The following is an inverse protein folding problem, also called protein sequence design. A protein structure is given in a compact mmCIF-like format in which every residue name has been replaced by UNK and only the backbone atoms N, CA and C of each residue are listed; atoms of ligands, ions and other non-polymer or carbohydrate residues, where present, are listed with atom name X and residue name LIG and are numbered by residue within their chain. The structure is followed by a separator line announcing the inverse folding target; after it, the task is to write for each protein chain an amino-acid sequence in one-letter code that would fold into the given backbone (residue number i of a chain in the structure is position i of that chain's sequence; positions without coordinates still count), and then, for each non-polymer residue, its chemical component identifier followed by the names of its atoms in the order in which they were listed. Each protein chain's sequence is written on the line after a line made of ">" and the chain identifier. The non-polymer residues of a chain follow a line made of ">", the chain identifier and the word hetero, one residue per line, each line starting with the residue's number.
data_IF_310312305883
#
_entry.id   IF_310312305883
#
_cell.length_a   1.000
_cell.length_b   1.000
_cell.length_c   1.000
_cell.angle_alpha   90.00
_cell.angle_beta   90.00
_cell.angle_gamma   90.00
#
_symmetry.space_group_name_H-M   'P 1'
#
loop_
_entity.id
_entity.type
_entity.pdbx_description
1 polymer ?
#
# COMPACT_ATOMS: atom_id res chain seq x y z
N UNK A 1 -18.53 23.07 17.41
CA UNK A 1 -18.39 22.79 16.21
C UNK A 1 -19.90 23.50 15.70
N UNK A 2 -20.00 23.45 14.66
CA UNK A 2 -20.99 23.88 13.92
C UNK A 2 -22.17 22.83 13.44
N UNK A 3 -23.68 22.32 13.33
CA UNK A 3 -24.05 21.44 12.35
C UNK A 3 -23.84 21.06 11.00
N UNK A 4 -23.26 22.01 10.53
CA UNK A 4 -22.91 21.99 8.73
C UNK A 4 -21.59 21.32 9.04
N UNK A 5 -21.20 20.63 9.76
CA UNK A 5 -20.12 20.32 9.64
C UNK A 5 -19.78 18.60 9.88
N UNK A 6 -21.27 18.69 10.32
CA UNK A 6 -21.87 16.64 10.27
C UNK A 6 -22.27 16.88 8.44
N UNK A 7 -22.21 17.27 7.72
CA UNK A 7 -23.03 17.60 6.50
C UNK A 7 -22.27 17.02 5.64
N UNK A 8 -20.64 17.69 5.79
CA UNK A 8 -19.91 17.34 5.35
C UNK A 8 -18.90 16.17 5.27
N UNK A 9 -19.62 15.01 5.70
CA UNK A 9 -18.81 13.11 5.86
C UNK A 9 -17.60 13.77 4.64
N UNK A 10 -16.50 13.40 5.28
CA UNK A 10 -15.55 13.89 4.37
C UNK A 10 -14.91 12.68 3.61
N UNK A 11 -15.47 12.68 2.80
CA UNK A 11 -15.35 11.57 1.35
C UNK A 11 -14.02 11.44 1.22
N UNK A 12 -12.96 12.48 1.68
CA UNK A 12 -11.52 12.33 1.61
C UNK A 12 -11.01 11.56 3.09
N UNK A 13 -11.61 11.75 3.90
CA UNK A 13 -11.15 10.43 5.26
C UNK A 13 -11.62 9.30 5.38
N UNK A 14 -12.91 8.67 4.41
CA UNK A 14 -12.97 7.56 4.81
C UNK A 14 -12.05 6.68 3.71
N UNK A 15 -11.78 5.40 4.61
CA UNK A 15 -10.97 4.55 4.05
C UNK A 15 -11.19 3.57 3.12
N UNK A 16 -11.21 3.56 1.92
CA UNK A 16 -11.45 2.92 0.48
C UNK A 16 -9.88 1.98 0.05
N UNK A 17 -10.13 0.75 -0.69
CA UNK A 17 -9.63 0.20 -0.85
C UNK A 17 -8.31 0.50 -1.85
N UNK A 18 -8.27 1.35 -2.42
CA UNK A 18 -7.20 2.08 -3.06
C UNK A 18 -5.86 3.19 -1.84
N UNK A 19 -7.27 4.03 -1.26
CA UNK A 19 -6.22 4.56 -0.08
C UNK A 19 -5.59 3.66 0.62
N UNK A 20 -6.35 2.41 1.09
CA UNK A 20 -5.50 1.65 2.06
C UNK A 20 -4.18 0.86 0.64
N UNK A 21 -4.27 0.34 0.19
CA UNK A 21 -3.55 0.02 -1.23
C UNK A 21 -1.92 0.98 -1.22
N UNK A 22 -2.28 2.48 -1.72
CA UNK A 22 -1.52 3.35 -1.21
C UNK A 22 -0.75 4.17 -0.17
N UNK A 23 -1.65 3.44 1.36
CA UNK A 23 -1.10 3.59 2.95
C UNK A 23 -0.20 2.75 2.77
N UNK A 24 -0.35 1.59 2.58
CA UNK A 24 0.57 0.08 2.83
C UNK A 24 2.06 0.15 2.73
N UNK A 25 1.94 0.66 1.27
CA UNK A 25 3.58 1.02 0.29
C UNK A 25 3.89 2.05 0.96
N UNK A 26 3.32 3.24 1.13
CA UNK A 26 3.97 4.43 2.58
C UNK A 26 4.18 3.93 3.66
N UNK A 27 4.44 3.14 3.91
CA UNK A 27 4.60 2.73 5.65
C UNK A 27 5.56 2.15 5.38
N UNK A 28 6.11 1.16 4.45
CA UNK A 28 7.28 0.45 3.80
C UNK A 28 8.76 1.34 3.17
N UNK A 29 7.80 2.26 2.48
CA UNK A 29 8.45 3.49 1.52
C UNK A 29 9.25 4.73 2.54
N UNK A 30 8.77 4.82 3.36
CA UNK A 30 8.68 6.88 4.18
C UNK A 30 8.52 6.06 5.88
N UNK A 31 9.69 5.23 5.82
CA UNK A 31 9.98 5.24 7.32
C UNK A 31 10.63 5.98 8.03
N UNK A 32 11.15 6.50 7.53
CA UNK A 32 12.19 8.05 7.70
C UNK A 32 11.26 9.77 7.86
N UNK A 33 10.43 9.32 7.36
CA UNK A 33 9.46 10.67 7.13
C UNK A 33 9.72 11.37 5.75
N UNK A 34 10.71 11.59 4.92
CA UNK A 34 10.81 12.04 3.70
C UNK A 34 10.85 10.81 2.95
N UNK A 35 10.27 11.48 1.38
CA UNK A 35 10.50 10.61 0.35
C UNK A 35 11.36 11.34 -0.87
N UNK A 36 11.85 10.77 -1.48
CA UNK A 36 12.86 11.33 -2.89
C UNK A 36 11.32 11.07 -3.85
N UNK A 37 11.77 12.50 -4.92
CA UNK A 37 11.08 12.99 -5.98
C UNK A 37 10.87 11.12 -6.88
N UNK A 38 11.83 10.54 -7.24
CA UNK A 38 12.02 9.35 -7.80
C UNK A 38 11.34 8.14 -6.95
N UNK A 39 10.99 7.72 -5.24
CA UNK A 39 10.02 7.19 -4.79
C UNK A 39 8.71 7.66 -4.95
N UNK A 40 8.52 8.80 -4.83
CA UNK A 40 6.78 9.09 -5.30
C UNK A 40 6.78 8.48 -6.71
N UNK A 41 7.61 9.09 -7.45
CA UNK A 41 7.22 8.21 -9.07
C UNK A 41 6.83 7.20 -9.16
N UNK A 42 7.99 6.60 -8.48
CA UNK A 42 7.61 5.19 -8.41
C UNK A 42 6.53 4.79 -7.83
N UNK A 43 6.07 5.05 -6.65
CA UNK A 43 4.62 5.13 -5.76
C UNK A 43 3.71 6.07 -7.02
N UNK A 44 3.65 6.47 -7.52
CA UNK A 44 2.16 6.92 -8.23
C UNK A 44 2.50 6.20 -9.74
N UNK A 45 3.48 5.36 -10.24
CA UNK A 45 3.27 4.46 -10.92
C UNK A 45 2.73 3.06 -10.78
N UNK A 46 2.81 2.80 -9.21
CA UNK A 46 2.11 1.32 -8.87
C UNK A 46 1.01 1.33 -8.35
N UNK A 47 0.39 2.39 -7.80
CA UNK A 47 -0.58 3.17 -7.30
C UNK A 47 -1.51 3.02 -8.46
N UNK A 48 -1.01 3.42 -9.63
CA UNK A 48 -1.87 3.98 -10.96
C UNK A 48 -3.01 4.78 -11.16
N UNK A 49 -3.59 5.44 -11.60
CA UNK A 49 -4.44 6.16 -11.80
C UNK A 49 -6.16 5.60 -11.99
N UNK A 50 -7.35 6.92 -11.42
CA UNK A 50 -8.32 6.53 -11.73
C UNK A 50 -8.76 6.29 -12.91
N UNK A 51 -8.90 5.47 -13.56
CA UNK A 51 -10.09 4.92 -14.65
C UNK A 51 -10.88 6.02 -15.92
N UNK A 52 -10.14 6.81 -16.47
CA UNK A 52 -11.37 7.65 -17.27
C UNK A 52 -12.63 7.17 -17.38
N UNK A 53 -13.74 8.12 -17.78
CA UNK A 53 -14.92 7.50 -18.79
C UNK A 53 -14.70 7.00 -20.04
N UNK A 54 -14.09 6.57 -20.21
CA UNK A 54 -13.48 5.35 -21.57
C UNK A 54 -12.72 4.44 -21.24
N UNK A 55 -12.36 4.29 -20.57
CA UNK A 55 -12.27 2.89 -19.51
C UNK A 55 -10.67 2.27 -19.77
N UNK A 56 -9.54 3.22 -20.04
CA UNK A 56 -7.85 3.52 -20.21
C UNK A 56 -7.55 4.14 -18.74
N UNK A 57 -6.87 3.45 -18.72
CA UNK A 57 -6.34 3.46 -17.07
C UNK A 57 -5.07 4.40 -17.65
N UNK A 58 -4.90 5.63 -17.56
CA UNK A 58 -3.65 6.18 -17.91
C UNK A 58 -2.80 5.79 -16.49
N UNK A 59 -1.46 5.07 -17.48
CA UNK A 59 -0.63 4.99 -16.19
C UNK A 59 0.13 6.67 -15.94
N UNK A 60 0.16 7.05 -14.52
CA UNK A 60 0.50 8.33 -14.70
C UNK A 60 -0.85 9.51 -14.57
N UNK A 61 -2.16 8.77 -15.18
CA UNK A 61 -3.34 9.88 -13.87
C UNK A 61 -3.19 10.31 -12.90
N UNK A 62 -2.48 11.27 -12.74
CA UNK A 62 -1.74 12.09 -11.26
C UNK A 62 -3.01 11.69 -10.54
N UNK A 63 -2.88 10.15 -9.81
CA UNK A 63 -3.75 9.98 -8.48
C UNK A 63 -2.67 10.83 -7.24
N UNK A 64 -2.44 12.01 -7.37
CA UNK A 64 -1.41 12.85 -6.91
C UNK A 64 -2.86 13.68 -5.40
N UNK A 65 -3.86 13.39 -5.60
CA UNK A 65 -4.77 13.41 -4.95
C UNK A 65 -4.79 12.27 -3.49
N UNK A 66 -5.07 11.38 -3.74
CA UNK A 66 -4.95 10.13 -3.59
C UNK A 66 -3.32 9.94 -2.46
N UNK A 67 -2.58 10.39 -3.04
CA UNK A 67 -1.05 9.83 -2.84
C UNK A 67 -1.06 11.02 -1.23
N UNK A 68 -1.57 12.32 -1.36
CA UNK A 68 -1.20 13.70 -0.79
C UNK A 68 -2.33 12.91 0.49
N UNK A 69 -3.18 12.35 0.22
CA UNK A 69 -4.04 12.04 1.26
C UNK A 69 -3.76 10.87 2.20
N UNK A 70 -3.22 9.51 1.76
CA UNK A 70 -2.38 8.61 2.07
C UNK A 70 -1.20 9.02 2.89
N UNK A 71 -0.11 10.39 2.40
CA UNK A 71 0.98 10.75 3.09
C UNK A 71 0.39 11.24 4.78
N UNK A 72 -0.97 12.07 4.21
CA UNK A 72 -1.47 13.44 5.74
C UNK A 72 -2.13 11.92 6.60
N UNK A 73 -2.31 10.75 6.03
CA UNK A 73 -3.02 9.37 6.69
C UNK A 73 -2.16 8.98 7.76
N UNK A 74 -0.69 8.58 7.31
CA UNK A 74 0.21 7.83 7.57
C UNK A 74 0.92 8.80 8.47
N UNK A 75 0.96 10.08 8.51
CA UNK A 75 1.36 10.92 9.80
C UNK A 75 0.50 11.36 10.83
N UNK A 76 -0.75 10.41 10.95
CA UNK A 76 -1.63 10.74 12.19
C UNK A 76 -2.13 10.15 12.55
N UNK A 77 -1.86 8.94 11.72
CA UNK A 77 -2.35 7.38 12.57
C UNK A 77 -1.86 6.16 12.86
N UNK A 78 -1.61 5.33 13.80
CA UNK A 78 -0.99 4.54 13.87
C UNK A 78 -1.14 2.99 13.18
N UNK A 79 -0.15 2.22 12.89
CA UNK A 79 -0.22 0.80 11.80
C UNK A 79 -1.38 -0.28 12.35
N UNK A 80 -1.70 0.10 14.30
CA UNK A 80 -3.23 -0.44 14.71
C UNK A 80 -4.35 0.17 13.96
N UNK A 81 -4.39 1.50 13.69
CA UNK A 81 -5.41 2.36 13.13
C UNK A 81 -5.45 1.72 11.79
N UNK A 82 -4.59 1.66 11.30
CA UNK A 82 -4.52 1.59 9.85
C UNK A 82 -5.14 0.43 9.76
N UNK A 83 -4.80 -0.68 9.93
CA UNK A 83 -5.17 -1.87 9.83
C UNK A 83 -6.57 -2.53 10.49
N UNK A 84 -7.46 -2.24 11.37
CA UNK A 84 -8.47 -2.00 11.76
C UNK A 84 -9.40 -1.31 10.72
N UNK A 85 -9.15 0.05 10.47
CA UNK A 85 -9.73 0.86 8.79
C UNK A 85 -10.11 -0.30 7.67
N UNK A 86 -8.54 -0.37 7.27
CA UNK A 86 -8.20 -1.10 5.79
C UNK A 86 -8.84 -2.23 5.96
N UNK A 87 -8.50 -2.98 6.70
CA UNK A 87 -9.02 -4.80 6.66
C UNK A 87 -10.70 -5.20 6.28
N UNK A 88 -11.46 -4.31 7.31
CA UNK A 88 -12.92 -4.19 6.89
C UNK A 88 -13.32 -4.01 5.24
N UNK A 89 -12.46 -3.33 4.37
CA UNK A 89 -13.28 -2.67 3.27
C UNK A 89 -11.96 -3.59 1.74
N UNK A 90 -11.18 -4.40 2.69
CA UNK A 90 -10.76 -4.98 1.69
C UNK A 90 -11.11 -6.79 1.36
N UNK A 91 -10.86 -7.01 0.03
CA UNK A 91 -11.11 -8.39 -0.55
C UNK A 91 -10.11 -9.30 -0.09
N UNK A 92 -10.11 -10.48 -0.25
CA UNK A 92 -8.97 -11.20 0.01
C UNK A 92 -7.99 -10.96 -1.27
N UNK A 93 -8.50 -10.92 -2.41
CA UNK A 93 -7.42 -10.66 -3.45
C UNK A 93 -6.65 -9.30 -3.23
N UNK A 94 -7.51 -8.21 -3.15
CA UNK A 94 -6.62 -6.77 -2.51
C UNK A 94 -6.26 -7.23 -1.67
N UNK A 95 -6.64 -8.01 -0.39
CA UNK A 95 -5.24 -8.13 0.95
C UNK A 95 -3.69 -8.99 0.36
N UNK A 96 -4.07 -9.75 -0.31
CA UNK A 96 -3.22 -10.63 -1.42
C UNK A 96 -1.81 -9.64 -2.00
N UNK A 97 -3.24 -8.79 -2.65
CA UNK A 97 -2.16 -8.12 -3.99
C UNK A 97 -0.67 -7.12 -2.89
N UNK A 98 -1.61 -5.99 -1.57
CA UNK A 98 -0.79 -5.53 -1.00
C UNK A 98 0.09 -6.48 -0.45
N UNK A 99 0.19 -7.29 -0.11
CA UNK A 99 1.14 -8.33 0.55
C UNK A 99 1.98 -8.78 -0.17
N UNK A 100 1.52 -8.99 -1.82
CA UNK A 100 2.69 -9.32 -2.73
C UNK A 100 3.90 -7.91 -3.25
N UNK A 101 3.25 -6.53 -2.85
CA UNK A 101 3.52 -5.60 -3.10
C UNK A 101 4.71 -4.68 -2.24
N UNK A 102 4.44 -5.27 -1.00
CA UNK A 102 5.06 -5.23 0.39
C UNK A 102 6.36 -6.17 0.10
N UNK A 103 5.98 -7.01 -0.40
CA UNK A 103 7.49 -8.01 -0.15
C UNK A 103 8.57 -7.48 -1.47
N UNK A 104 7.20 -7.59 -2.66
CA UNK A 104 8.57 -6.57 -3.53
C UNK A 104 9.21 -5.67 -3.41
N UNK A 105 8.37 -4.46 -3.10
CA UNK A 105 9.61 -3.30 -2.30
C UNK A 105 10.33 -3.90 -1.54
N UNK A 106 10.55 -4.67 -0.52
CA UNK A 106 11.64 -5.07 0.65
C UNK A 106 12.36 -6.08 -0.47
N UNK A 107 12.16 -6.84 -1.21
CA UNK A 107 13.37 -7.19 -2.29
C UNK A 107 13.80 -6.57 -3.15
N UNK A 108 13.53 -5.43 -3.08
CA UNK A 108 14.23 -4.87 -4.18
C UNK A 108 15.83 -4.22 -3.82
N UNK A 109 16.02 -4.26 -2.53
CA UNK A 109 17.41 -3.73 -2.23
C UNK A 109 18.29 -5.46 -1.43
N UNK A 110 17.37 -6.31 -2.07
CA UNK A 110 18.01 -7.49 -1.53
C UNK A 110 17.64 -8.49 -0.07
N UNK A 111 17.68 -7.12 0.79
CA UNK A 111 17.27 -8.20 1.87
C UNK A 111 16.10 -6.65 3.35
N UNK A 112 14.88 -7.58 2.98
CA UNK A 112 14.12 -6.26 4.33
C UNK A 112 14.50 -6.17 5.55
N UNK A 113 14.55 -4.58 5.78
CA UNK A 113 14.86 -3.95 6.81
C UNK A 113 14.02 -4.81 8.05
N UNK A 114 14.50 -4.66 9.00
CA UNK A 114 13.66 -5.35 10.55
C UNK A 114 12.55 -4.50 10.58
N UNK A 115 11.96 -3.09 10.21
CA UNK A 115 10.98 -2.57 10.48
C UNK A 115 10.21 -2.52 9.41
N UNK A 116 10.06 -3.16 8.20
CA UNK A 116 9.62 -3.71 7.32
C UNK A 116 9.01 -4.81 7.44
N UNK A 117 9.99 -5.95 7.94
CA UNK A 117 9.47 -7.23 8.40
C UNK A 117 8.23 -7.04 9.31
N UNK A 118 8.30 -6.47 10.38
CA UNK A 118 7.21 -6.02 11.32
C UNK A 118 5.95 -5.90 11.14
N UNK A 119 5.87 -4.69 10.26
CA UNK A 119 4.94 -4.18 9.60
C UNK A 119 4.22 -5.18 8.70
N UNK A 120 4.73 -5.66 7.70
CA UNK A 120 4.45 -6.94 6.71
C UNK A 120 4.04 -8.30 8.16
N UNK A 121 4.24 -8.50 8.84
CA UNK A 121 4.15 -9.73 10.06
C UNK A 121 2.45 -8.83 10.55
N UNK A 122 2.69 -7.76 10.77
CA UNK A 122 1.00 -7.26 11.43
C UNK A 122 -0.33 -7.18 10.47
N UNK A 123 0.61 -6.81 9.43
CA UNK A 123 0.15 -6.72 8.09
C UNK A 123 -1.22 -7.88 7.60
N UNK A 124 -0.07 -9.01 7.67
CA UNK A 124 -0.26 -10.24 7.25
C UNK A 124 -1.05 -10.72 8.22
N UNK A 125 -1.27 -10.66 9.50
CA UNK A 125 -2.03 -11.32 10.73
C UNK A 125 -3.19 -10.21 10.51
N UNK A 126 -3.24 -9.36 10.39
CA UNK A 126 -4.42 -8.73 10.42
C UNK A 126 -5.66 -8.72 9.66
N UNK A 127 -5.10 -8.98 8.12
CA UNK A 127 -5.62 -10.00 7.16
C UNK A 127 -6.32 -10.86 6.96
N UNK A 128 -5.11 -12.09 8.18
CA UNK A 128 -5.94 -13.19 8.13
C UNK A 128 -5.51 -14.25 7.58
N UNK A 129 -4.50 -14.01 6.65
CA UNK A 129 -3.64 -14.39 5.47
C UNK A 129 -2.46 -15.74 6.51
N UNK A 130 -2.87 -16.83 6.63
CA UNK A 130 -1.43 -17.86 7.14
C UNK A 130 -0.03 -17.75 6.21
N UNK A 131 0.52 -18.01 6.57
CA UNK A 131 1.98 -18.40 5.55
C UNK A 131 1.72 -19.19 4.78
N UNK A 132 1.08 -20.83 5.17
CA UNK A 132 0.55 -21.52 4.15
C UNK A 132 0.01 -20.65 2.73
N UNK A 133 -1.04 -20.15 3.42
CA UNK A 133 -1.97 -19.54 2.23
C UNK A 133 -0.84 -18.86 1.29
N UNK A 134 0.24 -17.61 1.82
CA UNK A 134 1.14 -16.44 1.00
C UNK A 134 1.90 -17.29 0.64
N UNK A 135 2.60 -18.37 0.85
CA UNK A 135 3.76 -19.08 0.51
C UNK A 135 3.96 -19.31 -1.16
N UNK A 136 2.92 -19.85 -1.63
CA UNK A 136 2.82 -19.94 -3.05
C UNK A 136 3.71 -18.33 -4.18
N UNK A 137 2.74 -17.54 -3.53
CA UNK A 137 3.56 -15.80 -3.62
C UNK A 137 4.50 -15.40 -3.10
N UNK A 138 4.60 -15.72 -2.32
CA UNK A 138 6.56 -14.79 -1.59
C UNK A 138 7.65 -15.91 -2.69
N UNK A 139 6.89 -17.47 -2.99
CA UNK A 139 8.19 -18.27 -3.90
C UNK A 139 7.94 -17.77 -5.16
N UNK A 140 6.72 -16.75 -5.65
CA UNK A 140 6.76 -16.80 -7.10
C UNK A 140 7.86 -15.24 -7.00
N UNK A 141 7.56 -14.59 -5.89
CA UNK A 141 8.50 -13.56 -6.14
C UNK A 141 9.71 -13.42 -5.72
N UNK A 142 10.08 -14.32 -5.48
CA UNK A 142 11.88 -15.32 -4.96
C UNK A 142 12.12 -15.54 -6.07
N UNK A 143 11.40 -16.04 -6.80
CA UNK A 143 11.95 -16.37 -8.28
C UNK A 143 11.79 -15.58 -9.26
N UNK A 144 10.82 -14.33 -9.34
CA UNK A 144 10.73 -13.01 -10.14
C UNK A 144 11.88 -12.15 -10.10
N UNK A 145 12.69 -12.28 -8.97
CA UNK A 145 13.28 -11.57 -8.33
C UNK A 145 14.93 -11.82 -8.61
N UNK A 146 14.91 -13.13 -8.61
CA UNK A 146 16.48 -13.93 -8.50
C UNK A 146 17.17 -13.59 -9.50
N UNK A 147 17.77 -12.73 -9.61
CA UNK A 147 19.23 -12.30 -10.66
C UNK A 147 20.51 -13.05 -11.15
N UNK A 148 20.49 -14.27 -10.80
CA UNK A 148 21.43 -15.06 -10.19
C UNK A 148 21.33 -15.98 -11.43
N UNK A 149 20.05 -16.09 -11.93
CA UNK A 149 18.97 -16.71 -13.22
C UNK A 149 19.83 -16.56 -14.51
N UNK A 150 20.06 -15.58 -14.68
CA UNK A 150 20.82 -14.99 -15.81
C UNK A 150 22.47 -14.86 -16.24
N UNK A 151 22.86 -15.27 -15.13
CA UNK A 151 24.88 -15.14 -14.79
C UNK A 151 24.53 -16.56 -15.17
#
# INVERSE_FOLDING_TARGET
>A
MSLFSMFKSDKGDQMTAHKAFAIALLYTMAADGEMDPEEVGHLLSVIGGERGKGGSIGVGANNQALLNAAMKYTRTHSHEQFLTEATPVLTTAQRLCILMNLVDSALADGEAEPEEREFFDKVQKAFGISDEDFRPYFQVLMMKNDRGVFL
#
